data_IF_428738923844
#
_entry.id   IF_428738923844
#
_cell.length_a   1.000
_cell.length_b   1.000
_cell.length_c   1.000
_cell.angle_alpha   90.00
_cell.angle_beta   90.00
_cell.angle_gamma   90.00
#
_symmetry.space_group_name_H-M   'P 1'
#
loop_
_entity.id
_entity.type
_entity.pdbx_description
1 polymer ?
#
# COMPACT_ATOMS: atom_id res chain seq x y z
N UNK A 1 -3.07 29.19 1.71
CA UNK A 1 -3.01 27.97 2.46
C UNK A 1 -1.74 28.80 3.47
N UNK A 2 -2.34 28.51 4.83
CA UNK A 2 -1.47 28.92 6.00
C UNK A 2 -1.05 27.53 6.39
N UNK A 3 0.68 27.65 6.51
CA UNK A 3 1.81 26.67 6.83
C UNK A 3 1.27 26.40 7.56
N UNK A 4 1.56 25.25 8.58
CA UNK A 4 1.11 24.91 9.19
C UNK A 4 2.25 25.08 10.72
N UNK A 5 3.53 25.30 10.77
CA UNK A 5 4.56 25.94 11.30
C UNK A 5 5.60 26.96 10.91
N UNK A 6 4.87 27.86 9.08
CA UNK A 6 6.27 28.84 8.79
C UNK A 6 6.29 28.66 7.39
N UNK A 7 7.37 29.59 6.95
CA UNK A 7 7.75 29.60 5.51
C UNK A 7 8.42 28.75 4.69
N UNK A 8 9.33 28.08 5.56
CA UNK A 8 10.57 27.01 5.39
C UNK A 8 9.85 26.02 5.84
N UNK A 9 9.72 24.42 5.00
CA UNK A 9 8.93 23.21 5.10
C UNK A 9 10.67 23.12 6.79
N UNK A 10 10.45 22.94 8.18
CA UNK A 10 10.90 21.86 8.87
C UNK A 10 11.29 20.82 8.60
N UNK A 11 11.70 20.44 9.80
CA UNK A 11 11.98 18.61 10.09
C UNK A 11 10.79 18.14 10.49
N UNK A 12 9.55 18.89 10.84
CA UNK A 12 8.43 17.79 11.30
C UNK A 12 7.76 17.60 9.84
N UNK A 13 7.71 18.85 8.85
CA UNK A 13 7.16 18.49 7.87
C UNK A 13 7.36 17.69 6.36
N UNK A 14 8.88 18.10 7.15
CA UNK A 14 9.25 16.77 5.86
C UNK A 14 9.53 15.43 6.45
N UNK A 15 9.62 15.11 7.57
CA UNK A 15 9.41 13.76 8.58
C UNK A 15 7.63 13.49 8.11
N UNK A 16 6.56 14.41 7.97
CA UNK A 16 5.38 13.54 7.34
C UNK A 16 5.24 13.14 6.00
N UNK A 17 5.70 14.27 4.90
CA UNK A 17 6.09 14.19 3.98
C UNK A 17 6.06 12.73 3.66
N UNK A 18 7.58 12.61 4.47
CA UNK A 18 8.33 11.01 3.98
C UNK A 18 7.66 9.88 4.53
N UNK A 19 6.97 10.26 5.62
CA UNK A 19 6.17 8.96 6.08
C UNK A 19 4.68 8.59 4.87
N UNK A 20 4.07 9.84 4.31
CA UNK A 20 3.12 9.73 3.47
C UNK A 20 3.50 8.98 2.54
N UNK A 21 4.91 9.05 2.06
CA UNK A 21 5.67 8.69 0.79
C UNK A 21 6.17 7.28 1.18
N UNK A 22 6.63 7.26 1.64
CA UNK A 22 7.26 5.81 2.33
C UNK A 22 6.62 4.67 2.69
N UNK A 23 5.18 4.93 3.67
CA UNK A 23 4.44 4.05 3.93
C UNK A 23 3.54 3.73 3.12
N UNK A 24 3.05 4.26 1.95
CA UNK A 24 2.48 3.42 1.12
C UNK A 24 3.62 2.43 -0.13
N UNK A 25 4.67 3.23 -0.21
CA UNK A 25 5.87 2.90 -1.22
C UNK A 25 6.53 1.36 -0.62
N UNK A 26 6.78 1.24 1.21
CA UNK A 26 6.67 0.53 1.89
C UNK A 26 5.47 -1.61 1.83
N UNK A 27 4.44 -0.69 2.19
CA UNK A 27 3.48 -1.57 1.60
C UNK A 27 3.42 -2.37 0.71
N UNK A 28 3.51 -1.62 -0.76
CA UNK A 28 3.50 -1.87 -1.98
C UNK A 28 4.31 -3.00 -2.00
N UNK A 29 6.02 -2.54 -1.57
CA UNK A 29 7.02 -3.54 -2.31
C UNK A 29 6.74 -4.68 -0.99
N UNK A 30 6.28 -4.50 0.27
CA UNK A 30 5.38 -5.90 0.52
C UNK A 30 4.29 -6.69 0.09
N UNK A 31 3.37 -6.46 -0.24
CA UNK A 31 2.72 -6.55 -1.11
C UNK A 31 2.94 -7.56 -1.92
N UNK A 32 3.96 -7.05 -3.12
CA UNK A 32 4.92 -7.82 -4.45
C UNK A 32 5.31 -8.68 -3.68
N UNK A 33 6.19 -8.37 -2.64
CA UNK A 33 6.79 -10.09 -2.46
C UNK A 33 6.32 -10.89 -1.27
N UNK A 34 4.71 -10.53 -1.04
CA UNK A 34 3.84 -11.71 -0.54
C UNK A 34 3.37 -12.21 -1.72
N UNK A 35 2.91 -11.56 -2.49
CA UNK A 35 2.38 -12.46 -3.53
C UNK A 35 3.25 -12.79 -4.53
N UNK A 36 4.28 -12.41 -4.86
CA UNK A 36 5.09 -13.43 -5.26
C UNK A 36 5.41 -14.85 -4.54
N UNK A 37 5.66 -14.65 -3.61
CA UNK A 37 5.79 -16.03 -2.48
C UNK A 37 4.52 -16.61 -2.24
N UNK A 38 3.18 -16.46 -2.56
CA UNK A 38 1.72 -17.11 -3.33
C UNK A 38 1.91 -17.44 -4.06
N UNK A 39 2.27 -17.01 -4.91
CA UNK A 39 2.31 -17.71 -6.56
C UNK A 39 0.59 -16.49 -7.04
N UNK A 40 0.55 -15.77 -5.85
CA UNK A 40 -0.79 -14.73 -6.63
C UNK A 40 -0.48 -14.22 -7.86
N UNK A 41 -1.64 -14.15 -8.76
CA UNK A 41 -1.44 -13.57 -10.40
C UNK A 41 -1.51 -12.52 -10.02
N UNK A 42 -0.81 -11.55 -11.51
CA UNK A 42 -0.60 -10.45 -11.22
C UNK A 42 0.05 -9.40 -10.13
N UNK A 43 1.45 -10.07 -9.73
CA UNK A 43 1.73 -9.66 -8.48
C UNK A 43 2.35 -8.33 -8.48
N UNK A 44 3.11 -7.67 -10.00
CA UNK A 44 3.48 -6.20 -9.95
C UNK A 44 2.34 -5.29 -9.99
N UNK A 45 1.03 -6.09 -10.45
CA UNK A 45 -0.15 -5.40 -10.46
C UNK A 45 -0.99 -4.79 -9.31
N UNK A 46 -0.88 -5.76 -8.15
CA UNK A 46 -1.53 -5.73 -7.09
C UNK A 46 -0.68 -4.45 -6.64
N UNK A 47 0.90 -4.32 -6.64
CA UNK A 47 1.45 -3.25 -5.83
C UNK A 47 1.37 -2.45 -6.44
N UNK A 48 1.43 -1.95 -7.42
CA UNK A 48 1.38 -0.54 -8.33
C UNK A 48 -0.10 -0.10 -7.62
N UNK A 49 -1.11 -1.07 -8.25
CA UNK A 49 -2.22 -0.53 -8.05
C UNK A 49 -2.75 -0.26 -6.36
N UNK A 50 -1.81 -0.67 -5.42
CA UNK A 50 -2.04 -0.04 -3.89
C UNK A 50 -1.37 1.26 -3.85
N UNK A 51 -0.12 0.94 -4.35
CA UNK A 51 0.38 2.29 -4.22
C UNK A 51 -0.20 3.75 -5.07
N UNK A 52 -0.47 3.18 -6.43
CA UNK A 52 -1.45 4.32 -7.07
C UNK A 52 -2.56 4.86 -6.15
N UNK A 53 -3.52 3.87 -5.52
CA UNK A 53 -4.63 4.37 -4.64
C UNK A 53 -4.34 4.99 -3.27
N UNK A 54 -3.14 4.66 -2.87
CA UNK A 54 -2.73 5.32 -1.41
C UNK A 54 -2.57 6.87 -2.24
N UNK A 55 -1.33 7.04 -3.23
CA UNK A 55 -1.59 8.28 -3.73
C UNK A 55 -2.53 9.10 -4.33
N UNK A 56 -3.84 8.43 -5.04
CA UNK A 56 -5.20 8.82 -5.00
C UNK A 56 -5.93 9.37 -3.76
N UNK A 57 -5.28 8.46 -2.82
CA UNK A 57 -6.14 8.79 -1.43
C UNK A 57 -5.95 8.00 -0.41
N UNK A 58 -6.18 7.85 0.40
CA UNK A 58 -6.16 6.91 1.76
C UNK A 58 -7.11 6.00 1.91
N UNK A 59 -8.58 6.78 1.74
CA UNK A 59 -9.42 5.13 1.58
C UNK A 59 -9.57 4.56 0.68
N UNK A 60 -8.65 5.50 -1.08
CA UNK A 60 -9.05 3.78 -2.05
C UNK A 60 -8.14 3.09 -1.96
N UNK A 61 -7.11 3.82 -1.35
CA UNK A 61 -5.52 2.43 -0.78
C UNK A 61 -5.86 1.97 0.11
N UNK A 62 -6.76 2.30 1.29
CA UNK A 62 -7.50 0.96 2.05
C UNK A 62 -8.37 -0.09 1.54
N UNK A 63 -8.96 0.38 0.56
CA UNK A 63 -10.02 -0.47 -0.32
C UNK A 63 -8.74 -1.62 -1.56
N UNK A 64 -8.18 -0.93 -1.57
CA UNK A 64 -6.83 -1.97 -2.30
C UNK A 64 -6.71 -2.77 -1.39
N UNK A 65 -6.32 -2.20 -0.04
CA UNK A 65 -5.66 -3.39 0.19
C UNK A 65 -6.67 -4.51 0.90
N UNK A 66 -7.71 -4.16 1.19
CA UNK A 66 -8.92 -5.11 2.05
C UNK A 66 -8.93 -5.99 0.74
N UNK A 67 -8.75 -6.00 -0.53
CA UNK A 67 -8.92 -6.65 -1.75
C UNK A 67 -7.65 -7.54 -2.06
N UNK A 68 -6.74 -7.19 -1.53
CA UNK A 68 -5.61 -7.76 -1.71
C UNK A 68 -5.60 -9.14 -0.73
N UNK A 69 -6.22 -8.99 0.62
CA UNK A 69 -6.08 -9.58 2.04
C UNK A 69 -7.55 -10.55 1.03
N UNK A 70 -8.28 -10.25 0.76
CA UNK A 70 -9.08 -11.22 0.60
C UNK A 70 -8.79 -12.05 -0.86
N UNK A 71 -8.24 -11.33 -1.84
CA UNK A 71 -7.83 -12.77 -2.78
C UNK A 71 -6.60 -13.31 -1.86
N UNK A 72 -5.84 -12.85 -1.33
CA UNK A 72 -4.93 -13.79 -0.41
C UNK A 72 -5.32 -14.72 0.41
N UNK A 73 -6.47 -14.59 1.18
CA UNK A 73 -7.40 -15.33 2.10
C UNK A 73 -8.25 -16.76 1.19
N UNK A 74 -8.60 -16.28 0.12
CA UNK A 74 -9.10 -16.74 -1.16
C UNK A 74 -7.77 -18.33 -1.25
N UNK A 75 -7.12 -18.02 -1.79
CA UNK A 75 -5.98 -18.97 -2.31
C UNK A 75 -5.87 -19.81 -1.20
N UNK A 76 -5.20 -19.33 0.44
CA UNK A 76 -5.12 -20.12 1.78
C UNK A 76 -5.70 -20.65 1.62
N UNK A 77 -7.25 -20.73 1.63
CA UNK A 77 -8.62 -22.02 1.85
C UNK A 77 -8.65 -22.63 0.65
N UNK A 78 -8.49 -22.17 -0.59
CA UNK A 78 -8.45 -23.00 -1.63
C UNK A 78 -7.38 -24.68 -1.66
N UNK A 79 -6.29 -24.16 -0.99
CA UNK A 79 -5.84 -25.49 -0.73
C UNK A 79 -6.00 -26.22 0.11
N UNK A 80 -6.92 -26.13 1.55
CA UNK A 80 -7.27 -26.39 2.37
C UNK A 80 -8.68 -27.33 2.83
N UNK A 81 -9.17 -27.97 0.87
CA UNK A 81 -10.12 -29.13 0.66
C UNK A 81 -9.14 -30.34 -0.70
N UNK A 82 -8.08 -30.74 0.13
CA UNK A 82 -7.45 -32.03 -0.27
C UNK A 82 -8.08 -33.30 0.54
#
# INVERSE_FOLDING_TARGET
>A
MVPLFGPIPGGPELFIIALVVLIPLGVSAWIYSDATKRDISYAPAWALGIAALFFAGFFPGLLALAAYFYVRAQMAGAGGSL
#
